data_IF_339129806851
#
_entry.id   IF_339129806851
#
_cell.length_a   1.000
_cell.length_b   1.000
_cell.length_c   1.000
_cell.angle_alpha   90.00
_cell.angle_beta   90.00
_cell.angle_gamma   90.00
#
_symmetry.space_group_name_H-M   'P 1'
#
loop_
_entity.id
_entity.type
_entity.pdbx_description
1 polymer ?
#
# COMPACT_ATOMS: atom_id res chain seq x y z
N UNK A 1 16.27 22.82 -22.14
CA UNK A 1 16.22 21.19 -21.11
C UNK A 1 15.22 20.82 -21.02
N UNK A 2 15.31 19.40 -20.78
CA UNK A 2 13.86 19.41 -19.85
C UNK A 2 14.68 18.52 -18.48
N UNK A 3 13.90 18.47 -17.72
CA UNK A 3 14.81 18.35 -16.06
C UNK A 3 13.34 17.06 -15.38
N UNK A 4 13.70 16.37 -14.81
CA UNK A 4 12.93 15.74 -13.89
C UNK A 4 13.32 15.41 -12.61
N UNK A 5 12.87 15.54 -11.67
CA UNK A 5 13.42 15.06 -10.40
C UNK A 5 12.20 14.13 -9.05
N UNK A 6 13.23 13.47 -8.71
CA UNK A 6 11.94 12.36 -7.68
C UNK A 6 12.63 12.60 -6.79
N UNK A 7 11.46 13.01 -5.42
CA UNK A 7 12.12 13.19 -3.97
C UNK A 7 11.03 12.23 -3.15
N UNK A 8 12.01 11.68 -2.23
CA UNK A 8 11.16 10.59 -1.61
C UNK A 8 10.45 11.59 0.18
N UNK A 9 9.67 11.15 0.55
CA UNK A 9 8.92 11.85 1.70
C UNK A 9 9.52 10.63 3.10
N UNK A 10 10.52 10.70 3.75
CA UNK A 10 10.91 9.65 4.62
C UNK A 10 10.38 9.91 6.03
N UNK A 11 10.32 9.39 7.12
CA UNK A 11 9.47 9.33 7.73
C UNK A 11 8.18 9.18 8.10
N UNK A 12 7.83 8.74 6.99
CA UNK A 12 6.09 8.92 7.28
C UNK A 12 5.94 7.14 8.42
N UNK A 13 4.87 7.26 8.97
CA UNK A 13 4.67 6.22 9.93
C UNK A 13 3.81 5.17 9.49
N UNK A 14 4.08 3.90 9.96
CA UNK A 14 3.15 2.86 9.57
C UNK A 14 1.84 3.29 9.44
N UNK A 15 1.05 3.13 8.08
CA UNK A 15 -0.20 3.34 8.04
C UNK A 15 -0.98 2.03 8.34
N UNK A 16 -2.33 2.60 9.38
CA UNK A 16 -2.99 1.63 9.67
C UNK A 16 -4.70 1.89 8.96
N UNK A 17 -5.47 0.75 9.48
CA UNK A 17 -6.83 1.26 8.62
C UNK A 17 -7.59 2.56 9.64
N UNK A 18 -8.15 3.37 8.69
CA UNK A 18 -8.93 4.48 9.00
C UNK A 18 -7.82 5.87 8.87
N UNK A 19 -6.27 5.81 8.51
CA UNK A 19 -5.23 6.27 8.22
C UNK A 19 -5.68 7.50 7.33
N UNK A 20 -5.91 9.16 7.72
CA UNK A 20 -5.75 9.94 6.38
C UNK A 20 -4.80 10.13 5.28
N UNK A 21 -4.42 9.23 4.66
CA UNK A 21 -3.01 9.84 3.81
C UNK A 21 -2.37 10.91 3.27
N UNK A 22 -3.65 11.75 2.94
CA UNK A 22 -3.29 13.03 2.47
C UNK A 22 -2.97 14.02 3.45
N UNK A 23 -3.38 13.87 5.35
CA UNK A 23 -2.76 14.21 6.38
C UNK A 23 -1.20 13.82 6.42
N UNK A 24 -1.19 11.96 6.29
CA UNK A 24 -0.22 12.16 6.65
C UNK A 24 1.37 12.36 5.26
N UNK A 25 1.13 12.71 4.08
CA UNK A 25 1.59 13.13 3.25
C UNK A 25 1.93 14.57 2.94
N UNK A 26 0.87 15.41 4.06
CA UNK A 26 1.65 16.93 3.97
C UNK A 26 2.06 17.30 5.17
N UNK A 27 2.16 16.15 6.14
CA UNK A 27 3.29 16.15 7.52
C UNK A 27 4.57 15.87 6.60
N UNK A 28 4.74 14.67 5.63
CA UNK A 28 5.76 14.64 5.34
C UNK A 28 6.63 15.48 4.61
N UNK A 29 5.71 16.19 3.79
CA UNK A 29 6.43 17.36 2.70
C UNK A 29 6.61 18.53 3.73
N UNK A 30 5.81 18.59 5.02
CA UNK A 30 6.14 19.61 5.43
C UNK A 30 7.26 19.95 6.45
N UNK A 31 7.66 18.45 6.56
CA UNK A 31 9.01 18.15 7.64
C UNK A 31 10.24 18.39 6.50
N UNK A 32 9.91 18.46 5.52
CA UNK A 32 10.98 17.95 4.33
C UNK A 32 11.26 19.66 3.88
N UNK A 33 9.94 20.34 4.28
CA UNK A 33 10.00 21.73 3.71
C UNK A 33 9.49 22.06 2.20
N UNK A 34 9.03 21.25 1.55
CA UNK A 34 8.64 20.89 0.40
C UNK A 34 7.03 21.48 0.06
N UNK A 35 6.92 22.66 -0.69
CA UNK A 35 5.66 22.65 -1.40
C UNK A 35 5.28 22.13 -2.70
N UNK A 36 3.85 21.68 -2.76
CA UNK A 36 3.99 20.89 -4.21
C UNK A 36 3.27 22.15 -5.52
N UNK A 37 3.70 22.19 -6.47
CA UNK A 37 3.50 22.88 -7.58
C UNK A 37 2.48 22.52 -8.73
N UNK A 38 1.86 23.07 -9.52
CA UNK A 38 0.85 22.84 -10.50
C UNK A 38 1.92 21.95 -11.31
N UNK A 39 1.60 20.74 -12.06
CA UNK A 39 1.85 19.42 -12.39
C UNK A 39 2.94 18.62 -11.92
N UNK A 40 3.13 18.72 -10.76
CA UNK A 40 3.76 17.71 -9.88
C UNK A 40 2.69 16.57 -9.48
N UNK A 41 3.57 14.83 -9.46
CA UNK A 41 3.08 13.77 -9.54
C UNK A 41 2.98 13.49 -7.86
N UNK A 42 2.12 13.18 -6.73
CA UNK A 42 2.06 12.20 -6.08
C UNK A 42 2.08 10.79 -6.01
N UNK A 43 2.96 10.04 -6.24
CA UNK A 43 3.06 8.58 -6.27
C UNK A 43 2.97 7.51 -4.81
N UNK A 44 2.07 6.84 -4.69
CA UNK A 44 1.55 6.66 -3.36
C UNK A 44 2.07 5.03 -3.74
N UNK A 45 2.79 4.11 -3.28
CA UNK A 45 2.67 2.68 -3.13
C UNK A 45 1.37 1.80 -2.96
N UNK A 46 0.88 1.34 -3.42
CA UNK A 46 -0.69 0.71 -3.25
C UNK A 46 -0.57 0.09 -1.78
N UNK A 47 0.32 -0.46 -0.90
CA UNK A 47 -0.07 -1.14 0.31
C UNK A 47 -0.44 -0.23 1.13
N UNK A 48 0.02 1.42 1.05
CA UNK A 48 -0.35 2.20 2.16
C UNK A 48 -1.77 2.68 1.89
N UNK A 49 -2.21 2.91 0.84
CA UNK A 49 -3.71 2.64 0.30
C UNK A 49 -4.68 1.55 1.09
N UNK A 50 -4.08 0.19 0.72
CA UNK A 50 -4.70 -1.27 1.34
C UNK A 50 -5.11 -0.84 2.90
N UNK A 51 -4.02 -0.21 2.96
CA UNK A 51 -3.62 -0.59 4.90
C UNK A 51 -5.17 0.64 5.49
N UNK A 52 -4.49 1.78 4.82
CA UNK A 52 -5.78 2.76 5.10
C UNK A 52 -7.02 2.62 4.95
N UNK A 53 -7.65 1.86 4.14
CA UNK A 53 -8.76 1.76 3.51
C UNK A 53 -9.35 -0.07 4.45
N UNK A 54 -8.46 -0.64 5.08
CA UNK A 54 -8.74 -1.47 5.65
C UNK A 54 -8.15 -2.86 5.40
N UNK A 55 -7.83 -3.12 4.31
CA UNK A 55 -8.23 -4.22 3.28
C UNK A 55 -7.25 -5.04 3.93
N UNK A 56 -7.11 -5.73 5.11
CA UNK A 56 -6.49 -6.83 6.06
C UNK A 56 -7.22 -7.78 5.74
N UNK A 57 -6.77 -8.80 5.61
CA UNK A 57 -7.66 -10.50 6.39
C UNK A 57 -6.68 -11.10 7.09
N UNK A 58 -7.01 -11.58 8.57
CA UNK A 58 -6.59 -12.51 8.67
C UNK A 58 -6.25 -13.85 7.85
N UNK A 59 -5.25 -14.48 7.59
CA UNK A 59 -5.32 -15.17 6.72
C UNK A 59 -5.62 -16.83 7.32
N UNK A 60 -5.16 -16.97 8.63
CA UNK A 60 -6.02 -17.98 9.33
C UNK A 60 -7.64 -18.09 9.74
N UNK A 61 -8.53 -16.70 9.04
CA UNK A 61 -9.60 -17.05 9.19
C UNK A 61 -10.24 -17.31 7.91
N UNK A 62 -9.22 -17.29 6.75
CA UNK A 62 -9.59 -17.94 5.44
C UNK A 62 -10.16 -19.00 4.94
N UNK A 63 -11.30 -19.44 4.58
CA UNK A 63 -11.25 -21.22 4.64
C UNK A 63 -11.23 -20.98 2.48
N UNK A 64 -10.08 -22.41 2.31
CA UNK A 64 -10.05 -22.33 0.99
C UNK A 64 -10.93 -23.29 0.30
N UNK A 65 -11.51 -22.97 -0.49
CA UNK A 65 -12.16 -23.59 -1.78
C UNK A 65 -11.37 -24.86 -2.31
N UNK A 66 -12.31 -26.03 -3.03
CA UNK A 66 -11.76 -27.19 -3.48
C UNK A 66 -10.66 -26.61 -4.69
N UNK A 67 -10.81 -25.67 -5.72
CA UNK A 67 -10.05 -25.08 -6.60
C UNK A 67 -8.90 -24.17 -5.84
N UNK A 68 -9.24 -23.72 -5.07
CA UNK A 68 -8.01 -23.57 -4.27
C UNK A 68 -6.60 -24.07 -4.05
N UNK A 69 -7.20 -25.12 -3.22
CA UNK A 69 -6.66 -26.45 -2.97
C UNK A 69 -5.92 -26.87 -4.09
N UNK A 70 -6.40 -27.16 -5.46
CA UNK A 70 -5.76 -27.83 -6.44
C UNK A 70 -4.88 -26.72 -6.68
N UNK A 71 -5.35 -25.47 -7.11
CA UNK A 71 -4.35 -24.39 -7.39
C UNK A 71 -3.23 -24.54 -6.69
N UNK A 72 -3.18 -24.79 -5.07
CA UNK A 72 -2.44 -24.76 -4.48
C UNK A 72 -1.00 -25.38 -4.32
N UNK A 73 -1.94 -26.78 -4.59
CA UNK A 73 -1.04 -27.83 -4.67
C UNK A 73 -0.04 -28.02 -5.32
N UNK A 74 -0.40 -27.07 -6.64
CA UNK A 74 0.50 -26.69 -8.19
C UNK A 74 1.61 -26.02 -7.97
N UNK A 75 1.19 -24.98 -7.34
CA UNK A 75 1.70 -23.47 -7.54
C UNK A 75 2.96 -23.63 -6.01
N UNK A 76 2.95 -24.59 -4.95
CA UNK A 76 3.27 -24.63 -3.49
C UNK A 76 3.21 -23.54 -2.67
N UNK A 77 1.70 -22.87 -2.69
CA UNK A 77 1.78 -21.86 -1.72
C UNK A 77 0.01 -22.27 -0.64
N UNK A 78 0.64 -21.52 0.09
CA UNK A 78 -0.91 -21.77 1.11
C UNK A 78 -1.89 -21.86 0.57
N UNK A 79 -2.98 -22.47 0.36
CA UNK A 79 -4.00 -22.16 -0.01
C UNK A 79 -5.65 -21.83 0.43
N UNK A 80 -4.81 -21.15 1.73
CA UNK A 80 -5.65 -19.60 2.05
C UNK A 80 -4.92 -18.56 1.23
N UNK A 81 -4.17 -18.39 0.92
CA UNK A 81 -3.46 -17.75 0.05
C UNK A 81 -3.94 -16.97 -1.38
N UNK A 82 -3.91 -18.22 -1.85
CA UNK A 82 -4.61 -18.70 -2.99
C UNK A 82 -6.55 -18.49 -3.20
N UNK A 83 -6.76 -18.42 -2.18
CA UNK A 83 -8.19 -17.70 -2.23
C UNK A 83 -9.01 -16.49 -1.94
N UNK A 84 -7.29 -15.88 -1.85
CA UNK A 84 -7.67 -14.41 -1.75
C UNK A 84 -7.34 -13.72 -2.85
#
# INVERSE_FOLDING_TARGET
>A
MRRLELIALPGLPMVAAGDDLAVLVEAGLAREGLALAPGDVLVLAQKIVSKAEGRSVALAEVQPTPEAEALAARTGKDPRFVQL
#
